data_IF_788544750931
#
_entry.id   IF_788544750931
#
_cell.length_a   1.000
_cell.length_b   1.000
_cell.length_c   1.000
_cell.angle_alpha   90.00
_cell.angle_beta   90.00
_cell.angle_gamma   90.00
#
_symmetry.space_group_name_H-M   'P 1'
#
loop_
_entity.id
_entity.type
_entity.pdbx_description
1 polymer ?
#
# COMPACT_ATOMS: atom_id res chain seq x y z
N UNK A 1 -2.42 22.61 -15.87
CA UNK A 1 -1.76 22.65 -14.97
C UNK A 1 -1.32 21.91 -13.76
N UNK A 2 -0.47 20.75 -13.40
CA UNK A 2 -0.69 19.51 -12.55
C UNK A 2 -0.74 21.13 -10.93
N UNK A 3 -2.01 20.29 -10.27
CA UNK A 3 -2.08 20.72 -8.90
C UNK A 3 -2.57 19.71 -7.95
N UNK A 4 -2.43 18.21 -8.20
CA UNK A 4 -2.85 17.33 -7.32
C UNK A 4 -1.85 16.43 -7.75
N UNK A 5 -1.46 15.32 -6.81
CA UNK A 5 -0.75 14.08 -7.19
C UNK A 5 -1.08 13.22 -5.80
N UNK A 6 -1.65 12.05 -6.36
CA UNK A 6 -1.93 10.46 -5.45
C UNK A 6 -1.03 9.86 -5.80
N UNK A 7 -0.26 9.28 -4.85
CA UNK A 7 0.53 8.13 -5.03
C UNK A 7 0.52 6.82 -4.45
N UNK A 8 0.84 5.94 -5.14
CA UNK A 8 1.11 4.38 -4.52
C UNK A 8 2.05 4.55 -3.90
N UNK A 9 2.54 3.62 -2.95
CA UNK A 9 3.36 3.29 -2.21
C UNK A 9 4.85 2.19 -2.78
N UNK A 10 4.04 0.90 -2.67
CA UNK A 10 4.92 -0.05 -3.08
C UNK A 10 5.08 -0.16 -4.63
N UNK A 11 6.55 -0.07 -4.97
CA UNK A 11 6.67 -0.27 -6.51
C UNK A 11 6.82 1.38 -7.02
N UNK A 12 6.26 2.36 -6.38
CA UNK A 12 5.76 3.51 -6.68
C UNK A 12 6.62 4.49 -5.94
N UNK A 13 6.59 4.52 -5.07
CA UNK A 13 7.30 5.28 -4.05
C UNK A 13 8.55 4.80 -3.27
N UNK A 14 8.38 3.38 -3.11
CA UNK A 14 9.11 2.49 -2.23
C UNK A 14 9.57 1.40 -3.19
N UNK A 15 10.88 1.20 -3.13
CA UNK A 15 11.92 -0.37 -3.52
C UNK A 15 11.18 -1.41 -2.95
N UNK A 16 9.89 -1.68 -2.72
CA UNK A 16 9.16 -2.54 -1.54
C UNK A 16 8.66 -4.05 -2.09
N UNK A 17 8.71 -3.86 -3.80
CA UNK A 17 7.59 -5.52 -3.93
C UNK A 17 8.56 -6.21 -3.70
N UNK A 18 9.91 -6.61 -3.14
CA UNK A 18 10.12 -7.46 -2.69
C UNK A 18 9.95 -8.39 -1.45
N UNK A 19 9.12 -7.30 -0.73
CA UNK A 19 8.72 -7.51 0.98
C UNK A 19 7.48 -8.41 0.72
N UNK A 20 7.01 -8.29 -0.55
CA UNK A 20 5.52 -9.15 -0.43
C UNK A 20 5.86 -10.27 -1.42
N UNK A 21 7.11 -10.05 -2.15
CA UNK A 21 7.03 -11.97 -2.63
C UNK A 21 7.01 -13.01 -1.37
N UNK A 22 6.03 -13.99 -1.62
CA UNK A 22 5.74 -15.34 -1.18
C UNK A 22 5.10 -15.10 0.30
N UNK A 23 4.71 -13.87 0.60
CA UNK A 23 4.35 -13.86 1.81
C UNK A 23 2.60 -14.63 1.90
N UNK A 24 1.93 -14.73 1.27
CA UNK A 24 1.15 -15.42 1.30
C UNK A 24 1.09 -17.11 1.12
N UNK A 25 2.12 -17.39 0.23
CA UNK A 25 2.78 -18.96 0.19
C UNK A 25 3.31 -19.43 1.18
N UNK A 26 4.38 -18.65 2.11
CA UNK A 26 4.90 -18.76 3.22
C UNK A 26 4.23 -18.55 4.29
N UNK A 27 2.80 -18.09 4.49
CA UNK A 27 2.04 -17.96 5.54
C UNK A 27 1.45 -19.57 5.51
N UNK A 28 0.45 -19.54 4.19
CA UNK A 28 -0.27 -21.02 4.42
C UNK A 28 0.81 -22.20 4.40
N UNK A 29 1.43 -22.31 4.11
CA UNK A 29 2.90 -23.75 4.65
C UNK A 29 2.89 -23.17 5.78
N UNK A 30 3.45 -22.73 6.31
CA UNK A 30 3.46 -22.59 8.15
C UNK A 30 2.39 -23.17 8.43
N UNK A 31 0.97 -22.69 7.87
CA UNK A 31 0.10 -23.47 8.46
C UNK A 31 -0.18 -25.00 8.10
N UNK A 32 0.56 -25.70 7.82
CA UNK A 32 0.75 -26.94 6.67
C UNK A 32 -0.41 -27.04 5.55
N UNK A 33 -1.23 -25.51 5.20
CA UNK A 33 -1.39 -25.82 3.74
C UNK A 33 -0.32 -25.18 2.97
N UNK A 34 -1.04 -25.89 1.63
CA UNK A 34 0.02 -26.24 -0.05
C UNK A 34 -1.10 -25.06 -0.56
N UNK A 35 0.14 -24.07 -0.62
CA UNK A 35 -0.50 -22.63 -1.54
C UNK A 35 -0.95 -23.37 -3.68
N UNK A 36 -2.09 -23.02 -3.77
CA UNK A 36 -2.06 -23.01 -5.39
C UNK A 36 -0.87 -22.26 -6.27
N UNK A 37 -0.44 -22.31 -7.23
CA UNK A 37 0.62 -21.94 -8.04
C UNK A 37 0.14 -20.93 -8.43
N UNK A 38 -0.69 -20.00 -8.59
CA UNK A 38 -1.21 -18.65 -9.05
C UNK A 38 -1.66 -17.55 -7.90
N UNK A 39 -1.33 -18.57 -6.57
CA UNK A 39 -1.71 -17.56 -5.04
C UNK A 39 -1.60 -15.92 -5.58
N UNK A 40 -0.25 -15.61 -5.60
CA UNK A 40 0.15 -14.27 -5.78
C UNK A 40 -0.40 -13.61 -7.02
N UNK A 41 -0.51 -14.39 -8.16
CA UNK A 41 -1.25 -13.34 -8.66
C UNK A 41 -3.10 -13.25 -8.34
N UNK A 42 -3.51 -14.19 -7.65
CA UNK A 42 -4.78 -13.95 -7.43
C UNK A 42 -5.30 -12.96 -5.96
N UNK A 43 -4.07 -13.06 -5.31
CA UNK A 43 -4.11 -12.18 -4.35
C UNK A 43 -3.17 -10.48 -5.03
N UNK A 44 -2.95 -10.20 -5.66
CA UNK A 44 -2.01 -9.10 -5.74
C UNK A 44 -2.68 -7.87 -6.15
N UNK A 45 -4.42 -7.57 -6.42
CA UNK A 45 -4.96 -6.73 -6.49
C UNK A 45 -6.04 -6.72 -5.08
N UNK A 46 -5.76 -7.42 -4.01
CA UNK A 46 -6.47 -7.17 -2.60
C UNK A 46 -5.96 -6.68 -1.90
N UNK A 47 -6.66 -6.22 -1.12
CA UNK A 47 -6.38 -5.34 0.11
C UNK A 47 -5.70 -6.54 1.04
N UNK A 48 -5.22 -5.75 2.11
CA UNK A 48 -4.92 -7.13 3.28
C UNK A 48 -6.29 -7.73 3.85
N UNK A 49 -7.32 -7.11 4.06
CA UNK A 49 -8.32 -7.55 4.39
C UNK A 49 -9.27 -8.54 3.39
N UNK A 50 -9.28 -8.10 2.43
CA UNK A 50 -9.58 -8.79 0.82
C UNK A 50 -8.84 -10.65 1.13
N UNK A 51 -7.32 -9.85 0.96
CA UNK A 51 -6.72 -11.31 0.84
C UNK A 51 -6.92 -12.53 2.11
N UNK A 52 -7.25 -11.60 3.20
CA UNK A 52 -7.66 -12.36 4.42
C UNK A 52 -9.40 -13.29 4.35
N UNK A 53 -9.70 -12.70 4.24
CA UNK A 53 -11.32 -13.03 3.27
C UNK A 53 -10.92 -14.47 2.86
N UNK A 54 -10.17 -14.45 1.53
CA UNK A 54 -10.08 -14.68 0.70
C UNK A 54 -9.65 -16.35 1.15
N UNK A 55 -8.53 -16.45 1.90
CA UNK A 55 -7.47 -16.98 2.76
C UNK A 55 -8.87 -18.05 4.07
N UNK A 56 -9.45 -17.14 4.20
CA UNK A 56 -10.38 -18.13 5.30
C UNK A 56 -11.28 -18.82 4.42
N UNK A 57 -11.94 -18.42 3.07
CA UNK A 57 -12.81 -18.86 2.60
C UNK A 57 -12.34 -19.87 1.60
N UNK A 58 -11.56 -19.97 0.79
CA UNK A 58 -10.26 -20.72 -0.25
C UNK A 58 -9.48 -21.80 0.34
N UNK A 59 -8.81 -21.23 1.33
CA UNK A 59 -7.83 -22.80 1.79
C UNK A 59 -8.38 -23.01 3.40
N UNK A 60 -9.20 -22.38 4.06
CA UNK A 60 -10.34 -22.61 5.32
C UNK A 60 -9.40 -23.05 6.21
N UNK A 61 -8.68 -21.40 6.54
CA UNK A 61 -7.87 -21.32 7.33
C UNK A 61 -8.79 -20.58 8.85
N UNK A 62 -8.12 -21.09 9.77
CA UNK A 62 -8.96 -21.34 11.19
C UNK A 62 -9.32 -19.52 11.64
N UNK A 63 -7.89 -19.32 11.78
CA UNK A 63 -7.96 -18.20 12.49
C UNK A 63 -8.69 -16.47 11.80
N UNK A 64 -8.92 -15.79 12.29
CA UNK A 64 -9.58 -14.76 12.04
C UNK A 64 -9.23 -13.39 11.19
N UNK A 65 -9.77 -12.53 10.19
CA UNK A 65 -9.71 -11.86 9.57
C UNK A 65 -8.26 -11.10 10.17
N UNK A 66 -8.69 -10.91 11.57
CA UNK A 66 -7.03 -9.53 12.30
C UNK A 66 -6.27 -10.10 12.86
N UNK A 67 -6.45 -11.71 13.12
CA UNK A 67 -5.23 -12.06 13.30
C UNK A 67 -4.37 -12.82 11.55
N UNK A 68 -5.12 -12.68 10.88
CA UNK A 68 -4.11 -12.96 9.61
C UNK A 68 -3.57 -11.51 9.17
N UNK A 69 -4.69 -10.66 8.90
CA UNK A 69 -3.62 -8.93 8.55
C UNK A 69 -2.70 -9.00 9.70
N UNK A 70 -3.09 -8.63 11.26
CA UNK A 70 -1.86 -8.57 11.72
C UNK A 70 -0.17 -9.36 11.95
N UNK A 71 -0.69 -10.97 11.41
CA UNK A 71 0.48 -11.86 10.72
C UNK A 71 1.11 -11.32 10.13
N UNK A 72 0.48 -11.27 8.56
CA UNK A 72 1.18 -10.67 7.43
C UNK A 72 2.01 -9.23 7.83
N UNK A 73 1.36 -8.20 8.30
CA UNK A 73 2.01 -6.71 8.89
C UNK A 73 3.35 -7.26 9.72
N UNK A 74 3.15 -7.98 10.76
CA UNK A 74 4.56 -8.85 11.47
C UNK A 74 5.70 -9.35 10.26
N UNK A 75 5.42 -10.21 9.41
CA UNK A 75 6.41 -10.33 8.60
C UNK A 75 7.20 -9.34 7.54
N UNK A 76 6.33 -8.48 7.50
CA UNK A 76 7.54 -7.28 6.92
C UNK A 76 7.85 -5.70 7.69
N UNK A 77 7.36 -5.77 8.68
CA UNK A 77 6.97 -4.87 9.63
C UNK A 77 8.73 -4.44 9.76
N UNK A 78 9.49 -5.11 9.79
CA UNK A 78 11.25 -5.11 10.02
C UNK A 78 11.60 -4.50 8.51
N UNK A 79 11.13 -4.91 7.77
CA UNK A 79 11.75 -3.88 6.46
C UNK A 79 11.35 -2.72 5.77
N UNK A 80 9.69 -2.70 6.51
CA UNK A 80 9.58 -1.42 6.28
C UNK A 80 10.37 -0.19 7.08
N UNK A 81 10.22 -0.68 8.67
CA UNK A 81 11.17 0.04 9.52
C UNK A 81 12.58 0.48 9.47
N UNK A 82 12.90 -0.53 8.76
CA UNK A 82 14.59 -0.83 8.61
C UNK A 82 14.88 -0.35 7.49
N UNK A 83 14.64 -1.13 5.95
CA UNK A 83 15.18 -1.27 5.43
C UNK A 83 14.54 -0.54 3.60
N UNK A 84 13.27 -0.86 3.60
CA UNK A 84 12.59 -0.26 2.35
C UNK A 84 13.57 1.34 2.29
N UNK A 85 13.63 1.48 0.85
CA UNK A 85 14.14 2.32 0.40
C UNK A 85 13.43 3.05 -0.82
N UNK A 86 13.50 4.30 -0.91
CA UNK A 86 13.15 5.26 -2.02
C UNK A 86 13.52 5.15 -3.34
N UNK A 87 12.08 4.81 -4.31
CA UNK A 87 12.37 4.80 -5.58
C UNK A 87 14.01 5.64 -5.92
N UNK A 88 14.84 5.62 -6.81
CA UNK A 88 15.93 6.52 -7.64
C UNK A 88 15.17 7.81 -7.85
N UNK A 89 16.01 8.58 -7.80
CA UNK A 89 15.53 10.53 -7.72
C UNK A 89 14.35 10.82 -6.99
N UNK A 90 13.53 9.54 -6.41
CA UNK A 90 12.15 10.38 -6.38
C UNK A 90 11.77 11.65 -5.04
N UNK A 91 12.95 11.34 -3.92
CA UNK A 91 13.16 12.63 -3.12
C UNK A 91 13.02 13.97 -3.42
N UNK A 92 14.33 13.83 -5.40
CA UNK A 92 14.22 15.32 -5.35
C UNK A 92 12.92 15.76 -6.39
N UNK A 93 12.61 14.46 -6.80
CA UNK A 93 10.89 14.92 -7.66
C UNK A 93 9.75 15.23 -6.56
N UNK A 94 9.90 14.52 -5.95
CA UNK A 94 8.83 15.05 -4.29
C UNK A 94 8.82 16.49 -4.10
N UNK A 95 9.96 16.40 -3.75
CA UNK A 95 10.74 18.23 -3.26
C UNK A 95 9.79 19.41 -4.74
N UNK A 96 10.49 18.78 -5.84
CA UNK A 96 10.17 19.80 -6.91
C UNK A 96 8.61 20.35 -7.05
N UNK A 97 7.87 19.19 -6.97
CA UNK A 97 6.50 18.81 -6.89
C UNK A 97 5.64 19.79 -5.69
N UNK A 98 6.18 19.76 -4.23
CA UNK A 98 6.00 20.43 -2.99
C UNK A 98 6.34 21.57 -3.32
N UNK A 99 7.15 21.97 -3.58
CA UNK A 99 8.08 23.47 -4.27
C UNK A 99 6.78 24.72 -5.07
N UNK A 100 6.27 23.76 -6.27
CA UNK A 100 5.46 23.79 -7.39
C UNK A 100 4.28 23.96 -6.50
N UNK A 101 3.98 23.86 -5.48
CA UNK A 101 2.80 24.21 -4.63
C UNK A 101 1.44 22.47 -4.74
N UNK A 102 1.92 21.58 -5.52
CA UNK A 102 1.33 20.23 -5.74
C UNK A 102 0.89 19.70 -4.33
N UNK A 103 -0.62 19.68 -3.97
CA UNK A 103 -0.98 19.28 -2.83
C UNK A 103 -0.32 17.71 -3.41
N UNK A 104 -0.34 16.49 -2.89
CA UNK A 104 0.40 15.37 -2.35
C UNK A 104 -0.72 14.50 -1.28
N UNK A 105 -0.86 13.29 -1.79
CA UNK A 105 -1.23 11.91 -1.03
C UNK A 105 -1.10 11.02 -1.13
N UNK A 106 -1.74 10.12 -0.33
CA UNK A 106 -0.99 8.72 -0.98
C UNK A 106 -2.64 7.47 -0.68
N UNK A 107 -2.23 6.77 -1.96
CA UNK A 107 -3.49 5.66 -1.89
C UNK A 107 -2.71 4.54 -2.29
N UNK A 108 -3.07 3.47 -1.05
CA UNK A 108 -2.15 2.56 -1.15
C UNK A 108 -2.85 1.41 -0.08
N UNK A 109 -2.43 0.07 -0.89
CA UNK A 109 -3.25 -1.50 -0.13
C UNK A 109 -2.47 -1.76 1.48
N UNK A 110 -1.29 -0.81 1.70
CA UNK A 110 -0.19 -0.98 2.57
C UNK A 110 -1.32 -0.60 3.88
N UNK A 111 -0.64 -1.05 5.27
CA UNK A 111 -1.32 -0.59 6.33
C UNK A 111 -0.58 0.46 6.78
N UNK A 112 -1.51 1.63 7.19
CA UNK A 112 -0.98 2.77 7.58
C UNK A 112 0.40 2.95 8.53
N UNK A 113 0.47 1.85 9.69
CA UNK A 113 1.65 2.37 10.40
C UNK A 113 2.68 1.94 9.29
N UNK A 114 2.91 0.71 8.49
CA UNK A 114 3.94 0.44 7.76
C UNK A 114 4.27 1.83 6.54
N UNK A 115 3.45 2.38 6.37
CA UNK A 115 3.89 3.63 5.05
C UNK A 115 4.56 4.84 5.89
N UNK A 116 3.74 5.15 7.19
CA UNK A 116 4.18 5.89 8.31
C UNK A 116 5.72 5.74 8.65
N UNK A 117 5.96 4.44 8.89
CA UNK A 117 7.34 4.19 9.21
C UNK A 117 8.29 4.38 8.24
N UNK A 118 8.23 3.72 7.12
CA UNK A 118 8.70 3.91 5.91
C UNK A 118 9.12 5.29 5.42
N UNK A 119 7.88 6.23 5.24
CA UNK A 119 8.41 7.75 4.70
C UNK A 119 8.69 8.38 5.64
N UNK A 120 8.54 8.04 7.15
CA UNK A 120 9.13 9.07 8.00
C UNK A 120 10.90 9.10 8.30
N UNK A 121 11.13 7.58 8.39
CA UNK A 121 12.73 7.44 8.28
C UNK A 121 13.11 7.50 7.05
N UNK A 122 13.04 7.96 5.57
CA UNK A 122 13.14 7.94 4.43
C UNK A 122 13.35 9.71 4.35
N UNK A 123 12.42 10.35 5.28
CA UNK A 123 12.11 12.09 5.64
C UNK A 123 11.73 12.35 3.98
N UNK A 124 10.35 11.81 4.18
CA UNK A 124 9.63 12.57 2.84
C UNK A 124 8.17 12.05 3.45
N UNK A 125 7.72 12.03 4.51
CA UNK A 125 6.54 12.10 5.12
C UNK A 125 6.00 13.11 4.84
N UNK A 126 6.51 14.09 5.32
CA UNK A 126 5.69 15.33 5.68
C UNK A 126 5.68 16.12 4.38
N UNK A 127 5.85 15.39 2.80
CA UNK A 127 5.42 16.05 1.83
C UNK A 127 3.69 15.34 1.56
N UNK A 128 3.18 14.59 2.00
CA UNK A 128 1.97 14.22 1.78
C UNK A 128 1.43 14.70 2.69
N UNK A 129 -0.19 15.20 2.37
CA UNK A 129 -1.16 15.74 3.78
C UNK A 129 -1.91 15.11 4.02
N UNK A 130 -2.12 13.35 3.43
CA UNK A 130 -2.69 12.26 3.52
C UNK A 130 -2.48 11.35 3.37
N UNK A 131 -2.71 10.07 4.18
CA UNK A 131 -2.71 8.54 3.57
C UNK A 131 -3.70 8.10 3.57
N UNK A 132 -4.61 7.90 2.29
CA UNK A 132 -5.70 6.68 2.26
C UNK A 132 -4.97 5.28 2.26
N UNK A 133 -5.58 4.69 2.92
CA UNK A 133 -5.29 3.15 2.78
C UNK A 133 -6.68 2.12 2.24
N UNK A 134 -6.47 1.36 1.84
CA UNK A 134 -8.25 0.50 1.47
C UNK A 134 -8.42 0.10 2.77
N UNK A 135 -7.34 -0.56 3.72
CA UNK A 135 -8.61 -0.17 5.01
C UNK A 135 -9.36 0.59 5.61
N UNK A 136 -8.75 1.62 5.60
CA UNK A 136 -9.11 2.98 5.98
C UNK A 136 -11.00 3.68 5.14
N UNK A 137 -10.57 3.42 3.77
CA UNK A 137 -12.01 3.28 2.56
C UNK A 137 -12.58 1.93 2.90
N UNK A 138 -12.13 0.72 3.43
CA UNK A 138 -12.83 -0.05 3.46
C UNK A 138 -13.56 -1.02 1.86
N UNK A 139 -12.49 -0.53 0.44
CA UNK A 139 -12.00 -0.69 -0.77
C UNK A 139 -11.06 -1.36 -1.06
N UNK A 140 -10.87 -2.55 -1.89
CA UNK A 140 -9.65 -2.51 -2.52
C UNK A 140 -9.66 -1.08 -3.98
N UNK A 141 -8.44 -1.17 -4.28
CA UNK A 141 -8.01 -0.27 -5.68
C UNK A 141 -8.19 -1.33 -6.86
N UNK A 142 -8.98 -2.35 -6.93
CA UNK A 142 -9.73 -2.82 -8.22
C UNK A 142 -11.34 -1.52 -8.10
N UNK A 143 -11.75 -0.71 -6.92
CA UNK A 143 -12.67 -0.20 -7.12
C UNK A 143 -12.26 1.36 -7.26
N UNK A 144 -12.61 2.26 -7.76
CA UNK A 144 -12.28 4.03 -7.59
C UNK A 144 -12.42 4.81 -5.87
N UNK A 145 -12.90 3.51 -5.19
CA UNK A 145 -13.28 4.56 -4.15
C UNK A 145 -12.30 4.84 -3.37
N UNK A 146 -10.96 4.88 -3.37
CA UNK A 146 -9.76 5.48 -2.36
C UNK A 146 -9.04 6.54 -3.34
N UNK A 147 -9.49 6.55 -4.70
CA UNK A 147 -9.00 7.79 -5.78
C UNK A 147 -10.03 8.74 -5.11
N UNK A 148 -11.26 8.75 -5.10
CA UNK A 148 -12.47 9.93 -5.36
C UNK A 148 -12.23 10.57 -3.84
N UNK A 149 -11.70 9.68 -2.70
CA UNK A 149 -11.21 10.16 -1.86
C UNK A 149 -10.15 11.03 -1.90
N UNK A 150 -9.12 10.58 -1.91
CA UNK A 150 -7.78 10.97 -1.96
C UNK A 150 -8.21 12.44 -3.16
N UNK A 151 -8.56 12.43 -4.37
CA UNK A 151 -9.09 13.65 -4.75
C UNK A 151 -9.85 14.57 -4.62
N UNK A 152 -10.99 14.14 -3.66
CA UNK A 152 -11.78 14.99 -3.04
C UNK A 152 -11.03 15.80 -1.87
N UNK A 153 -10.11 15.21 -0.98
CA UNK A 153 -9.81 15.75 -0.10
C UNK A 153 -8.61 17.06 -0.57
N UNK A 154 -7.73 16.40 -1.57
CA UNK A 154 -6.77 17.29 -2.15
C UNK A 154 -7.50 18.68 -2.69
N UNK A 155 -9.19 18.69 -3.00
CA UNK A 155 -9.70 19.47 -4.14
C UNK A 155 -9.17 19.66 -5.18
N UNK A 156 -9.06 18.85 -5.45
CA UNK A 156 -8.29 19.25 -7.32
C UNK A 156 -9.33 18.57 -8.16
N UNK A 157 -8.90 18.29 -9.17
CA UNK A 157 -9.97 18.29 -10.92
C UNK A 157 -9.00 16.80 -11.40
N UNK A 158 -9.95 16.07 -11.96
CA UNK A 158 -9.06 14.90 -12.73
C UNK A 158 -8.30 15.74 -13.79
N UNK A 159 -8.72 16.26 -14.67
CA UNK A 159 -7.71 17.31 -15.82
C UNK A 159 -6.23 17.65 -14.86
N UNK A 160 -6.05 18.18 -13.60
CA UNK A 160 -5.37 18.42 -12.82
C UNK A 160 -4.87 17.64 -11.98
N UNK A 161 -4.85 16.62 -11.48
CA UNK A 161 -4.54 15.50 -10.65
C UNK A 161 -3.67 14.29 -11.26
N UNK A 162 -2.18 14.02 -10.97
CA UNK A 162 -1.93 12.96 -11.46
C UNK A 162 -1.93 11.88 -10.34
N UNK A 163 -2.11 10.37 -11.06
CA UNK A 163 -1.81 9.45 -10.49
C UNK A 163 -0.76 8.53 -10.41
N UNK A 164 0.28 8.30 -9.72
CA UNK A 164 1.46 7.86 -10.15
C UNK A 164 1.46 6.18 -9.18
#
# INVERSE_FOLDING_TARGET
>A
MLRGAIWDLDGTILDSMSAWDHVGENYLRNQGIEPEPDLDEAIATMSLHQAADYFIEHYGVKQTRDELIKSAVAIVDDFYRYEAQLKPHLKEFLAQLHETGVKMCIATATERSLVEAALARCRVLDYFSEIFTCSSVGAGKDEPTIYREALNFLGTDRPNTMVF
#
